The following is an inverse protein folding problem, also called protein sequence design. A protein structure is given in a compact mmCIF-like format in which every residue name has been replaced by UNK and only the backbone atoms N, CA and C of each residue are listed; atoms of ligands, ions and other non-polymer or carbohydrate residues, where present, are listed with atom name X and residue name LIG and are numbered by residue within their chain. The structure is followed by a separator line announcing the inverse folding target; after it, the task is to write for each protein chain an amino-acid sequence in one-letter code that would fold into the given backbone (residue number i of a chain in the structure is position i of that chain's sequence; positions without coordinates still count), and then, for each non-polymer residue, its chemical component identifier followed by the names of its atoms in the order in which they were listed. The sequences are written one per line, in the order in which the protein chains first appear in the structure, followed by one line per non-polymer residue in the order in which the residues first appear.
data_IF_448642456593
#
_entry.id   IF_448642456593
#
_cell.length_a   1.000
_cell.length_b   1.000
_cell.length_c   1.000
_cell.angle_alpha   90.00
_cell.angle_beta   90.00
_cell.angle_gamma   90.00
#
_symmetry.space_group_name_H-M   'P 1'
#
loop_
_entity.id
_entity.type
_entity.pdbx_description
1 polymer ?
#
# COMPACT_ATOMS: atom_id res chain seq x y z
N UNK A 1 -2.42 6.73 20.82
CA UNK A 1 -3.15 5.99 20.35
C UNK A 1 -1.55 5.19 19.97
N UNK A 2 -1.82 3.63 20.85
CA UNK A 2 -0.27 2.70 21.08
C UNK A 2 -0.85 2.13 19.93
N UNK A 3 0.40 2.06 19.46
CA UNK A 3 1.09 1.61 17.62
C UNK A 3 0.79 -0.42 18.09
N UNK A 4 0.28 -1.07 19.44
CA UNK A 4 0.55 -2.37 19.62
C UNK A 4 -0.71 -3.03 19.00
N UNK A 5 -0.79 -4.10 18.01
CA UNK A 5 -1.42 -4.78 17.90
C UNK A 5 -2.13 -5.12 16.10
N UNK A 6 -1.27 -4.09 15.19
CA UNK A 6 -1.70 -4.11 13.73
C UNK A 6 -0.92 -5.26 13.25
N UNK A 7 -1.66 -6.40 12.85
CA UNK A 7 -1.36 -7.74 12.27
C UNK A 7 -2.46 -8.02 11.93
N UNK A 8 -2.51 -8.35 10.34
CA UNK A 8 -1.78 -8.64 8.84
C UNK A 8 -1.66 -7.29 8.44
N UNK A 9 -0.55 -7.00 7.71
CA UNK A 9 -0.57 -6.14 6.37
C UNK A 9 -0.23 -6.12 5.16
N UNK A 10 -0.99 -5.88 4.25
CA UNK A 10 -0.77 -6.10 3.13
C UNK A 10 0.12 -4.44 2.32
N UNK A 11 0.70 -5.09 1.58
CA UNK A 11 1.80 -4.20 0.62
C UNK A 11 1.53 -4.60 -0.82
N UNK A 12 1.68 -3.34 -1.38
CA UNK A 12 1.93 -3.17 -3.38
C UNK A 12 2.60 -2.16 -3.46
N UNK A 13 3.35 -2.62 -4.85
CA UNK A 13 4.66 -1.34 -5.07
C UNK A 13 3.77 -1.07 -6.39
N UNK A 14 4.15 0.48 -6.45
CA UNK A 14 3.63 1.17 -7.45
C UNK A 14 4.84 1.82 -7.97
N UNK A 15 4.78 1.46 -9.39
CA UNK A 15 5.77 2.18 -10.47
C UNK A 15 5.06 2.75 -11.36
N UNK A 16 5.95 3.99 -12.87
CA UNK A 16 5.41 4.83 -13.27
C UNK A 16 6.26 6.24 -13.47
N UNK A 17 5.45 6.90 -13.61
CA UNK A 17 5.48 8.26 -13.47
C UNK A 17 5.97 9.12 -11.92
N UNK A 18 5.46 7.93 -10.95
CA UNK A 18 5.42 7.96 -9.49
C UNK A 18 5.95 6.99 -8.96
N UNK A 19 7.14 6.51 -8.13
CA UNK A 19 6.89 5.54 -7.72
C UNK A 19 7.25 5.43 -6.03
N UNK A 20 6.31 4.15 -5.75
CA UNK A 20 6.12 3.61 -4.29
C UNK A 20 5.68 2.84 -3.74
N UNK A 21 5.04 2.93 -2.47
CA UNK A 21 3.97 1.38 -1.74
C UNK A 21 3.04 2.11 -1.05
N UNK A 22 1.75 0.99 -1.31
CA UNK A 22 0.56 1.01 -0.90
C UNK A 22 1.20 0.13 0.37
N UNK A 23 0.51 0.61 1.35
CA UNK A 23 0.48 -0.20 2.73
C UNK A 23 -0.86 -0.18 3.41
N UNK A 24 -1.47 -1.43 3.46
CA UNK A 24 -2.80 -1.68 4.70
C UNK A 24 -2.59 -2.25 5.59
N UNK A 25 -2.46 -1.64 7.03
CA UNK A 25 -2.23 -2.08 7.93
C UNK A 25 -3.84 -2.66 8.77
N UNK A 26 -3.77 -3.79 8.96
CA UNK A 26 -5.35 -4.38 9.86
C UNK A 26 -5.25 -4.84 11.37
N UNK A 27 -5.77 -4.14 11.90
CA UNK A 27 -5.80 -5.11 13.52
C UNK A 27 -6.48 -6.87 13.01
N UNK A 28 -6.03 -7.81 14.09
CA UNK A 28 -6.42 -8.41 13.50
C UNK A 28 -7.94 -9.58 13.51
N UNK A 29 -8.89 -8.30 14.33
CA UNK A 29 -9.91 -8.77 14.90
C UNK A 29 -10.41 -8.07 13.10
N UNK A 30 -10.05 -7.05 12.76
CA UNK A 30 -10.18 -6.72 11.57
C UNK A 30 -10.16 -7.74 10.08
N UNK A 31 -8.92 -7.89 10.31
CA UNK A 31 -8.74 -9.05 9.61
C UNK A 31 -9.51 -10.21 9.08
N UNK A 32 -9.38 -10.92 10.08
CA UNK A 32 -10.40 -12.02 10.52
C UNK A 32 -12.52 -11.52 9.97
N UNK A 33 -12.67 -10.32 10.66
CA UNK A 33 -14.20 -10.41 9.90
C UNK A 33 -14.15 -10.02 8.66
N UNK A 34 -12.96 -9.08 7.95
CA UNK A 34 -13.32 -8.98 6.80
C UNK A 34 -13.24 -10.17 5.77
N UNK A 35 -12.57 -11.86 6.29
CA UNK A 35 -12.37 -12.73 5.33
C UNK A 35 -13.47 -13.24 5.81
N UNK A 36 -14.69 -13.63 7.14
CA UNK A 36 -15.75 -14.17 7.06
C UNK A 36 -16.19 -13.51 6.09
N UNK A 37 -16.71 -12.17 6.12
CA UNK A 37 -17.49 -11.67 5.26
C UNK A 37 -17.51 -11.66 3.71
N UNK A 38 -16.39 -11.80 3.55
CA UNK A 38 -15.34 -12.12 1.85
C UNK A 38 -16.04 -14.26 1.39
N UNK A 39 -15.88 -14.48 2.79
CA UNK A 39 -16.10 -16.19 2.28
C UNK A 39 -17.23 -16.97 3.03
N UNK A 40 -18.23 -15.81 4.21
CA UNK A 40 -19.06 -16.74 4.35
C UNK A 40 -18.33 -17.57 5.72
N UNK A 41 -17.37 -18.00 6.32
CA UNK A 41 -16.57 -18.44 7.05
C UNK A 41 -16.00 -18.36 8.03
N UNK A 42 -15.90 -17.80 9.58
CA UNK A 42 -15.15 -17.25 10.11
C UNK A 42 -13.95 -17.98 10.60
N UNK A 43 -12.51 -17.53 10.15
CA UNK A 43 -11.13 -18.17 10.65
C UNK A 43 -10.97 -17.86 11.99
N UNK A 44 -10.84 -19.13 12.59
CA UNK A 44 -10.62 -19.44 13.90
C UNK A 44 -9.18 -18.50 14.24
N UNK A 45 -8.33 -17.90 13.57
CA UNK A 45 -6.63 -17.17 13.63
C UNK A 45 -6.46 -16.91 12.00
N UNK A 46 -5.63 -16.33 11.88
CA UNK A 46 -4.54 -15.78 10.58
C UNK A 46 -3.76 -17.32 10.00
N UNK A 47 -5.08 -17.25 8.95
CA UNK A 47 -4.63 -18.61 8.23
C UNK A 47 -4.27 -18.15 6.76
N UNK A 48 -4.27 -19.44 5.39
CA UNK A 48 -3.69 -18.76 4.11
C UNK A 48 -5.24 -17.94 3.75
N UNK A 49 -6.55 -18.27 4.11
CA UNK A 49 -7.96 -17.71 3.79
C UNK A 49 -7.63 -15.97 4.24
N UNK A 50 -7.06 -15.64 5.23
CA UNK A 50 -7.23 -14.57 5.63
C UNK A 50 -6.19 -13.92 5.27
N UNK A 51 -4.98 -14.50 4.75
CA UNK A 51 -3.73 -14.15 3.84
C UNK A 51 -4.29 -13.52 2.85
N UNK A 52 -4.55 -14.18 1.96
CA UNK A 52 -5.62 -13.87 0.57
C UNK A 52 -6.37 -12.56 0.56
N UNK A 53 -7.62 -13.10 1.44
CA UNK A 53 -8.12 -11.75 1.72
C UNK A 53 -7.32 -10.78 1.39
N UNK A 54 -6.55 -10.58 2.69
CA UNK A 54 -6.27 -9.75 2.78
C UNK A 54 -5.08 -8.65 1.82
N UNK A 55 -4.70 -9.81 1.18
CA UNK A 55 -4.04 -9.36 -0.21
C UNK A 55 -4.50 -8.96 -1.18
N UNK A 56 -6.20 -9.44 -1.42
CA UNK A 56 -7.14 -9.10 -2.40
C UNK A 56 -7.82 -7.34 -1.91
N UNK A 57 -8.02 -7.49 -0.75
CA UNK A 57 -8.32 -6.33 -0.03
C UNK A 57 -7.62 -5.02 -0.57
N UNK A 58 -6.14 -5.10 -0.38
CA UNK A 58 -4.94 -4.32 -0.66
C UNK A 58 -4.73 -4.23 -2.20
N UNK A 59 -5.30 -5.36 -3.04
CA UNK A 59 -4.85 -5.11 -4.48
C UNK A 59 -6.26 -4.22 -4.98
N UNK A 60 -7.58 -4.28 -4.34
CA UNK A 60 -8.70 -3.70 -4.98
C UNK A 60 -8.11 -2.44 -4.27
N UNK A 61 -7.57 -1.86 -3.54
CA UNK A 61 -7.46 -0.52 -3.04
C UNK A 61 -6.57 0.25 -3.84
N UNK A 62 -5.32 -0.67 -4.17
CA UNK A 62 -4.35 -0.05 -5.05
C UNK A 62 -4.54 0.17 -6.21
N UNK A 63 -5.50 -0.32 -6.67
CA UNK A 63 -6.23 -0.58 -8.22
C UNK A 63 -7.14 0.46 -7.97
N UNK A 64 -7.53 1.15 -7.33
CA UNK A 64 -9.09 2.17 -7.29
C UNK A 64 -7.62 3.29 -7.42
N UNK A 65 -6.54 3.41 -6.82
CA UNK A 65 -6.22 4.29 -6.11
C UNK A 65 -4.94 4.63 -7.60
N UNK A 66 -4.52 4.19 -7.97
CA UNK A 66 -4.04 3.61 -9.63
C UNK A 66 -5.13 4.24 -10.86
N UNK A 67 -6.25 4.01 -10.79
CA UNK A 67 -7.00 5.11 -11.26
C UNK A 67 -7.87 6.18 -11.22
N UNK A 68 -7.50 6.45 -9.95
CA UNK A 68 -7.57 7.94 -9.38
C UNK A 68 -6.64 8.54 -9.67
N UNK A 69 -5.39 8.16 -10.58
CA UNK A 69 -3.72 8.93 -10.39
C UNK A 69 -3.40 8.55 -11.89
N UNK A 70 -4.49 8.21 -12.82
CA UNK A 70 -4.46 8.03 -14.11
C UNK A 70 -3.01 8.58 -14.95
N UNK A 71 -2.93 10.11 -14.27
CA UNK A 71 -1.83 11.15 -14.83
C UNK A 71 -0.44 10.76 -14.52
N UNK A 72 -0.16 10.05 -13.57
CA UNK A 72 0.76 9.04 -13.17
C UNK A 72 1.05 8.14 -13.95
N UNK A 73 0.04 7.42 -14.74
CA UNK A 73 0.90 6.45 -15.70
C UNK A 73 1.01 5.15 -14.65
N UNK A 74 0.11 4.67 -13.27
CA UNK A 74 1.34 3.94 -12.45
C UNK A 74 0.75 2.30 -13.16
N UNK A 75 1.84 1.43 -12.71
CA UNK A 75 1.18 -0.12 -12.49
C UNK A 75 1.29 -0.68 -11.45
N UNK A 76 0.66 -1.87 -10.99
CA UNK A 76 1.11 -2.22 -9.82
C UNK A 76 1.71 -3.71 -9.44
N UNK A 77 2.82 -3.75 -8.83
CA UNK A 77 3.21 -5.35 -8.27
C UNK A 77 2.03 -6.21 -7.99
N UNK A 78 2.61 -7.17 -8.10
CA UNK A 78 1.83 -8.09 -6.75
C UNK A 78 1.80 -7.85 -5.25
N UNK A 79 0.80 -8.32 -4.64
CA UNK A 79 0.47 -8.01 -2.82
C UNK A 79 0.78 -8.69 -2.48
N UNK A 80 1.89 -8.30 -1.31
CA UNK A 80 2.46 -9.39 -0.53
C UNK A 80 2.23 -8.95 0.69
N UNK A 81 1.59 -9.98 1.74
CA UNK A 81 1.22 -10.19 2.94
C UNK A 81 1.93 -10.07 3.95
N UNK A 82 2.57 -9.52 4.88
CA UNK A 82 3.34 -9.49 5.88
C UNK A 82 2.62 -9.63 7.49
N UNK A 83 2.75 -11.03 7.93
CA UNK A 83 2.12 -11.39 9.15
C UNK A 83 3.00 -11.65 10.16
N UNK A 84 2.96 -10.98 11.46
CA UNK A 84 3.83 -11.18 12.81
C UNK A 84 3.39 -9.82 13.83
N UNK A 85 3.61 -10.33 14.78
CA UNK A 85 3.38 -9.52 15.59
C UNK A 85 4.40 -8.17 15.93
N UNK A 86 3.64 -6.61 15.75
CA UNK A 86 4.84 -5.55 16.00
C UNK A 86 5.48 -5.54 15.01
N UNK A 87 5.43 -5.48 13.89
CA UNK A 87 6.21 -5.78 12.30
C UNK A 87 5.88 -4.14 12.41
N UNK A 88 7.33 -3.50 11.36
CA UNK A 88 7.02 -2.29 11.58
C UNK A 88 6.93 -2.21 9.82
N UNK A 89 6.54 -1.29 9.01
CA UNK A 89 6.59 -0.54 7.58
C UNK A 89 7.61 0.60 8.19
N UNK A 90 8.05 0.96 7.13
CA UNK A 90 9.13 2.04 6.97
C UNK A 90 9.19 2.82 6.05
N UNK A 91 8.32 3.85 5.43
CA UNK A 91 8.63 4.23 4.42
C UNK A 91 10.20 4.68 3.83
N UNK A 92 10.80 4.76 2.72
CA UNK A 92 11.95 6.13 3.18
C UNK A 92 12.46 7.38 2.82
N UNK A 93 13.43 7.85 3.38
CA UNK A 93 13.16 9.23 4.08
C UNK A 93 12.78 10.49 2.79
N UNK A 94 13.26 10.33 1.39
CA UNK A 94 13.11 10.52 0.25
C UNK A 94 11.63 10.80 -0.45
N UNK A 95 10.15 9.82 0.42
CA UNK A 95 9.20 9.45 0.41
C UNK A 95 8.03 10.59 0.76
N UNK A 96 7.18 11.23 0.13
CA UNK A 96 6.08 11.60 0.89
C UNK A 96 5.51 10.68 0.89
N UNK A 97 4.89 10.96 2.36
CA UNK A 97 3.85 9.81 2.93
C UNK A 97 2.86 10.53 3.51
N UNK A 98 2.13 10.08 3.42
CA UNK A 98 0.07 9.97 3.81
C UNK A 98 -0.13 8.61 4.41
N UNK A 99 -0.50 9.25 5.79
CA UNK A 99 -0.85 7.67 6.55
C UNK A 99 -2.88 8.66 6.79
N UNK A 100 -3.37 7.24 6.34
CA UNK A 100 -5.07 7.89 6.84
C UNK A 100 -5.40 6.86 7.84
N UNK A 101 -6.05 6.96 8.93
CA UNK A 101 -6.06 6.06 10.14
C UNK A 101 -7.50 5.78 10.03
N UNK A 102 -8.26 4.56 9.78
CA UNK A 102 -9.71 3.86 9.66
C UNK A 102 -9.97 3.47 10.89
N UNK A 103 -10.95 3.73 11.77
CA UNK A 103 -11.80 2.45 12.61
C UNK A 103 -13.25 2.37 11.76
N UNK A 104 -13.29 0.58 12.71
CA UNK A 104 -14.93 0.21 12.03
C UNK A 104 -15.21 -0.47 13.31
N UNK A 105 -16.68 -0.94 13.78
CA UNK A 105 -16.98 -2.16 14.74
C UNK A 105 -15.77 -3.39 14.98
N UNK A 106 -15.23 -3.50 13.86
CA UNK A 106 -13.52 -4.97 14.12
C UNK A 106 -12.71 -4.30 14.70
N UNK A 107 -12.75 -3.70 14.95
CA UNK A 107 -11.04 -2.53 14.81
C UNK A 107 -10.63 -1.62 13.87
N UNK A 108 -9.54 -1.34 14.17
CA UNK A 108 -8.44 0.34 13.42
C UNK A 108 -8.17 -1.01 12.45
N UNK A 109 -7.75 -0.13 11.53
CA UNK A 109 -6.57 0.10 10.48
C UNK A 109 -6.13 1.05 9.68
N UNK A 110 -4.98 1.08 9.39
CA UNK A 110 -3.95 2.35 8.39
C UNK A 110 -3.90 1.66 6.84
N UNK A 111 -4.48 2.68 6.29
CA UNK A 111 -3.80 2.85 4.79
C UNK A 111 -2.78 3.98 4.99
N UNK A 112 -1.47 3.51 4.19
CA UNK A 112 -0.17 3.87 3.91
C UNK A 112 0.58 4.36 3.01
N UNK A 113 0.76 5.42 2.08
CA UNK A 113 1.02 5.24 0.95
C UNK A 113 2.34 6.36 0.70
N UNK A 114 3.30 5.99 0.59
CA UNK A 114 4.65 6.68 0.30
C UNK A 114 4.58 6.78 -1.39
N UNK A 115 5.18 7.72 -1.61
CA UNK A 115 4.94 8.24 -3.16
C UNK A 115 6.25 9.17 -3.57
N UNK A 116 6.87 9.16 -4.72
CA UNK A 116 8.14 10.17 -5.32
C UNK A 116 7.41 9.71 -6.45
N UNK A 117 7.22 11.57 -7.22
CA UNK A 117 7.00 11.93 -8.34
C UNK A 117 8.33 12.16 -8.94
N UNK A 118 8.56 11.30 -10.20
CA UNK A 118 9.50 12.04 -11.14
C UNK A 118 9.48 13.05 -12.49
N UNK A 119 9.67 14.06 -11.67
CA UNK A 119 9.66 15.15 -12.43
C UNK A 119 10.21 14.91 -14.04
N UNK A 120 9.23 15.60 -14.93
CA UNK A 120 10.09 15.66 -16.43
C UNK A 120 11.28 16.86 -16.47
N UNK A 121 11.03 17.57 -15.98
CA UNK A 121 12.21 18.97 -15.90
C UNK A 121 13.46 18.75 -15.77
N UNK A 122 14.19 17.91 -15.69
CA UNK A 122 15.28 17.53 -14.98
C UNK A 122 15.74 16.71 -16.51
N UNK A 123 15.10 15.59 -17.39
CA UNK A 123 15.54 14.85 -17.99
C UNK A 123 15.65 15.81 -19.52
N UNK A 124 15.05 16.89 -19.69
CA UNK A 124 14.70 17.79 -21.07
C UNK A 124 16.49 18.92 -20.81
N UNK A 125 16.49 19.39 -19.80
CA UNK A 125 17.97 20.00 -19.44
C UNK A 125 18.95 19.31 -19.83
N UNK A 126 19.08 18.14 -19.39
CA UNK A 126 20.33 17.15 -19.20
C UNK A 126 20.54 17.12 -20.83
N UNK A 127 19.73 16.68 -21.65
CA UNK A 127 19.40 16.44 -22.81
C UNK A 127 19.86 17.74 -24.07
N UNK A 128 19.39 19.34 -23.95
CA UNK A 128 19.44 20.82 -24.06
C UNK A 128 21.01 20.69 -24.27
N UNK A 129 21.40 20.68 -23.02
CA UNK A 129 23.40 20.95 -22.34
C UNK A 129 23.92 20.15 -23.33
N UNK A 130 23.93 18.54 -23.14
CA UNK A 130 24.27 17.77 -24.39
C UNK A 130 24.54 17.94 -25.54
N UNK A 131 23.18 19.17 -26.38
CA UNK A 131 23.52 19.06 -27.59
C UNK A 131 23.97 20.81 -27.86
N UNK A 132 23.79 21.86 -26.47
CA UNK A 132 24.48 23.19 -27.07
C UNK A 132 25.89 23.11 -26.81
N UNK A 133 26.92 22.08 -26.43
CA UNK A 133 28.04 21.67 -26.08
C UNK A 133 28.68 21.36 -27.43
N UNK A 134 28.33 20.93 -28.48
CA UNK A 134 29.06 20.55 -29.78
C UNK A 134 28.86 22.06 -30.99
#
# INVERSE_FOLDING_TARGET
MKAEYINPSGVIGLSGRASGTVVLSLQRAVAIMATEVLLGQKPAAINEDVIDAVGEITNMIAGRAKAGLEHLAMTLALPTVITGKNHIVSFGSATQTIRIPYSCEWGDMVLEVGLIEHDKSLSTKSAELAHAGA
#
